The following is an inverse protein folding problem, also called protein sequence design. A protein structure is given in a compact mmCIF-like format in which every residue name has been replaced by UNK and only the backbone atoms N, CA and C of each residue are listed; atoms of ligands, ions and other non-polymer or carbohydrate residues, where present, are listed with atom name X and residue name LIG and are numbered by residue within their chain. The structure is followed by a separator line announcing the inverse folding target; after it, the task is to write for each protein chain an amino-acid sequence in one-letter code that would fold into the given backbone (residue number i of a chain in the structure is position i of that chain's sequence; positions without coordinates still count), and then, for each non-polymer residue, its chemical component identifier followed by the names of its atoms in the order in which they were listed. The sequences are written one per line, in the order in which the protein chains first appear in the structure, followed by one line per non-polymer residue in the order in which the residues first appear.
data_IF_291178259649
#
_entry.id   IF_291178259649
#
_cell.length_a   1.000
_cell.length_b   1.000
_cell.length_c   1.000
_cell.angle_alpha   90.00
_cell.angle_beta   90.00
_cell.angle_gamma   90.00
#
_symmetry.space_group_name_H-M   'P 1'
#
loop_
_entity.id
_entity.type
_entity.pdbx_description
1 polymer ?
#
# COMPACT_ATOMS: atom_id res chain seq x y z
N UNK A 1 -19.93 -1.89 3.14
CA UNK A 1 -19.81 -1.11 4.89
C UNK A 1 -20.59 0.90 3.87
N UNK A 2 -21.45 0.94 5.30
CA UNK A 2 -21.96 2.10 5.02
C UNK A 2 -20.66 3.59 4.91
N UNK A 3 -21.14 4.80 3.98
CA UNK A 3 -20.12 5.52 3.82
C UNK A 3 -20.35 6.54 5.35
N UNK A 4 -19.09 6.74 6.35
CA UNK A 4 -19.21 7.79 7.20
C UNK A 4 -19.91 9.33 6.29
N UNK A 5 -20.11 9.84 7.43
CA UNK A 5 -20.95 11.36 7.69
C UNK A 5 -20.04 12.19 8.09
N UNK A 6 -20.48 13.03 6.92
CA UNK A 6 -18.89 14.44 7.80
C UNK A 6 -19.60 14.79 8.89
N UNK A 7 -21.00 15.29 9.09
CA UNK A 7 -21.32 15.53 10.37
C UNK A 7 -21.24 14.71 11.90
N UNK A 8 -20.79 13.52 11.72
CA UNK A 8 -20.22 12.26 12.46
C UNK A 8 -18.88 12.10 12.76
N UNK A 9 -18.20 12.60 11.80
CA UNK A 9 -16.70 12.51 11.67
C UNK A 9 -16.04 13.81 12.03
N UNK A 10 -15.25 13.66 13.34
CA UNK A 10 -14.38 14.55 13.67
C UNK A 10 -12.53 14.74 13.77
N UNK A 11 -11.81 15.25 14.17
CA UNK A 11 -10.29 15.22 14.66
C UNK A 11 -10.81 14.35 15.59
N UNK A 12 -9.66 13.46 15.14
CA UNK A 12 -9.45 11.95 16.60
C UNK A 12 -9.94 10.43 15.79
N UNK A 13 -11.22 11.13 15.12
CA UNK A 13 -11.87 9.49 14.84
C UNK A 13 -11.40 8.66 13.94
N UNK A 14 -11.13 7.10 14.55
CA UNK A 14 -10.11 6.75 13.97
C UNK A 14 -10.40 5.59 13.31
N UNK A 15 -10.08 5.68 11.88
CA UNK A 15 -10.40 4.77 11.05
C UNK A 15 -9.61 3.10 11.09
N UNK A 16 -10.43 2.11 11.12
CA UNK A 16 -10.61 0.79 11.52
C UNK A 16 -9.32 0.02 11.06
N UNK A 17 -7.60 -0.44 11.41
CA UNK A 17 -7.03 -1.27 11.10
C UNK A 17 -7.43 -1.38 9.69
N UNK A 18 -6.80 -1.98 8.52
CA UNK A 18 -6.68 -2.94 7.70
C UNK A 18 -5.53 -3.41 7.17
N UNK A 19 -5.14 -4.85 6.63
CA UNK A 19 -4.21 -5.67 6.64
C UNK A 19 -4.17 -5.92 5.20
N UNK A 20 -3.20 -5.86 3.78
CA UNK A 20 -3.24 -6.53 2.71
C UNK A 20 -1.82 -7.15 3.00
N UNK A 21 -2.10 -8.24 2.05
CA UNK A 21 -0.83 -9.43 1.32
C UNK A 21 -0.80 -8.73 0.46
N UNK A 22 0.53 -8.85 0.34
CA UNK A 22 1.22 -8.64 -1.13
C UNK A 22 2.58 -9.87 -1.22
N UNK A 23 2.16 -10.26 -2.08
CA UNK A 23 3.10 -11.74 -2.45
C UNK A 23 4.27 -11.20 -3.83
N UNK A 24 4.65 -11.92 -3.83
CA UNK A 24 6.20 -12.07 -5.19
C UNK A 24 5.14 -11.99 -6.44
N UNK A 25 3.87 -12.99 -6.41
CA UNK A 25 3.67 -13.05 -7.84
C UNK A 25 2.51 -11.51 -8.25
N UNK A 26 2.23 -10.51 -7.13
CA UNK A 26 1.32 -9.65 -6.86
C UNK A 26 2.46 -8.47 -7.44
N UNK A 27 3.55 -8.43 -7.16
CA UNK A 27 4.58 -7.73 -7.63
C UNK A 27 4.76 -7.27 -9.37
N UNK A 28 5.12 -8.84 -9.66
CA UNK A 28 5.07 -9.17 -11.16
C UNK A 28 4.42 -8.73 -11.92
N UNK A 29 3.01 -9.28 -11.16
CA UNK A 29 1.29 -8.42 -12.05
C UNK A 29 1.57 -6.78 -11.76
N UNK A 30 1.74 -6.47 -10.85
CA UNK A 30 2.07 -4.84 -11.24
C UNK A 30 3.39 -3.98 -11.67
N UNK A 31 4.37 -4.83 -12.02
CA UNK A 31 5.42 -4.27 -12.95
C UNK A 31 4.62 -4.49 -13.95
N UNK A 32 3.72 -5.60 -14.92
CA UNK A 32 3.40 -5.99 -15.82
C UNK A 32 2.39 -4.48 -16.64
N UNK A 33 1.29 -4.27 -14.98
CA UNK A 33 -0.07 -3.38 -15.18
C UNK A 33 1.37 -1.90 -15.23
N UNK A 34 2.12 -1.56 -14.64
CA UNK A 34 2.46 -0.26 -14.16
C UNK A 34 3.62 0.48 -15.32
N UNK A 35 4.52 -1.02 -15.68
CA UNK A 35 5.35 -0.72 -16.58
C UNK A 35 6.69 -0.76 -16.05
N UNK A 36 6.59 -0.68 -14.41
CA UNK A 36 7.71 -0.49 -13.55
C UNK A 36 8.89 -2.14 -13.44
N UNK A 37 9.46 -2.03 -14.67
CA UNK A 37 10.47 -3.22 -14.09
C UNK A 37 11.46 -3.49 -13.90
N UNK A 38 11.72 -2.26 -12.84
CA UNK A 38 13.14 -2.30 -12.38
C UNK A 38 13.46 -3.87 -11.32
N UNK A 39 14.86 -4.00 -11.34
CA UNK A 39 14.82 -5.58 -11.10
C UNK A 39 14.66 -6.01 -9.32
N UNK A 40 15.16 -4.59 -8.60
CA UNK A 40 14.61 -4.89 -7.38
C UNK A 40 13.07 -4.84 -6.91
N UNK A 41 12.37 -5.09 -7.80
CA UNK A 41 11.33 -5.63 -7.25
C UNK A 41 10.71 -7.34 -7.88
N UNK A 42 11.78 -7.34 -8.95
CA UNK A 42 11.40 -9.56 -8.82
C UNK A 42 12.66 -9.83 -9.07
N UNK A 43 14.23 -9.59 -8.99
CA UNK A 43 15.12 -10.08 -8.85
C UNK A 43 15.51 -9.77 -7.82
N UNK A 44 16.11 -11.16 -6.76
CA UNK A 44 16.67 -11.56 -5.17
C UNK A 44 18.06 -10.84 -5.70
N UNK A 45 18.65 -11.62 -6.26
CA UNK A 45 20.15 -10.87 -6.56
C UNK A 45 20.69 -9.46 -6.73
N UNK A 46 19.85 -9.13 -7.63
CA UNK A 46 19.66 -7.29 -7.86
C UNK A 46 19.24 -6.76 -7.03
N UNK A 47 18.17 -7.37 -6.42
CA UNK A 47 17.97 -6.21 -4.94
C UNK A 47 18.77 -6.49 -3.59
N UNK A 48 19.36 -7.40 -3.71
CA UNK A 48 20.65 -7.55 -2.63
C UNK A 48 21.76 -6.96 -2.73
N UNK A 49 22.14 -6.83 -3.55
CA UNK A 49 23.34 -6.53 -4.89
C UNK A 49 23.48 -4.99 -4.51
N UNK A 50 22.61 -4.12 -4.02
CA UNK A 50 22.26 -2.78 -3.90
C UNK A 50 21.71 -2.14 -2.51
N UNK A 51 22.16 -3.23 -1.62
CA UNK A 51 22.12 -3.29 -0.11
C UNK A 51 20.77 -3.67 0.26
N UNK A 52 19.65 -3.74 -0.72
CA UNK A 52 18.53 -4.34 0.03
C UNK A 52 18.38 -6.02 0.42
N UNK A 53 17.33 -6.09 1.63
CA UNK A 53 17.85 -7.51 2.70
C UNK A 53 16.74 -8.32 1.72
N UNK A 54 15.91 -8.01 0.59
CA UNK A 54 15.41 -9.12 -0.12
C UNK A 54 14.72 -8.24 -1.30
N UNK A 55 13.70 -8.68 -2.20
CA UNK A 55 13.31 -7.93 -3.51
C UNK A 55 11.91 -7.46 -2.22
N UNK A 56 11.71 -5.80 -3.03
CA UNK A 56 10.68 -5.04 -2.09
C UNK A 56 9.66 -4.93 -3.01
N UNK A 57 8.79 -4.54 -2.74
CA UNK A 57 7.28 -3.80 -3.44
C UNK A 57 7.37 -2.60 -4.00
N UNK A 58 7.21 -2.24 -5.25
CA UNK A 58 7.00 -1.05 -5.95
C UNK A 58 6.12 0.17 -4.50
N UNK A 59 7.42 1.23 -4.32
CA UNK A 59 6.42 2.60 -3.92
C UNK A 59 5.03 2.81 -3.96
N UNK A 60 4.76 3.01 -5.53
CA UNK A 60 3.67 3.40 -6.20
C UNK A 60 2.20 2.08 -5.49
N UNK A 61 2.91 1.10 -5.96
CA UNK A 61 1.78 -0.50 -5.14
C UNK A 61 1.04 -0.03 -3.78
N UNK A 62 2.30 -0.13 -3.04
CA UNK A 62 1.93 0.30 -1.40
C UNK A 62 1.30 1.71 -0.96
N UNK A 63 1.51 2.98 -2.10
CA UNK A 63 0.86 4.30 -2.28
C UNK A 63 -0.63 3.59 -2.33
N UNK A 64 -0.55 2.47 -3.62
CA UNK A 64 -2.08 2.31 -3.98
C UNK A 64 -3.09 1.73 -2.91
N UNK A 65 -2.27 0.95 -2.39
CA UNK A 65 -3.37 0.33 -0.96
C UNK A 65 -3.49 1.35 0.01
N UNK A 66 -2.80 2.26 0.12
CA UNK A 66 -3.29 3.00 0.82
C UNK A 66 -4.55 4.04 0.37
N UNK A 67 -4.49 4.41 -0.82
CA UNK A 67 -5.31 4.90 -1.57
C UNK A 67 -7.11 4.00 -1.26
N UNK A 68 -6.80 2.74 -1.93
CA UNK A 68 -7.76 1.94 -1.85
C UNK A 68 -8.28 1.78 -0.36
N UNK A 69 -7.80 1.42 0.65
CA UNK A 69 -8.07 1.93 2.21
C UNK A 69 -8.63 2.62 2.29
N UNK A 70 -8.80 3.83 2.02
CA UNK A 70 -9.14 5.61 2.07
C UNK A 70 -10.34 5.47 1.30
N UNK A 71 -10.10 5.05 -0.21
CA UNK A 71 -11.56 4.82 -0.39
C UNK A 71 -12.53 3.69 -0.37
N UNK A 72 -11.97 3.15 0.43
CA UNK A 72 -13.52 1.84 1.12
C UNK A 72 -13.64 2.20 2.04
N UNK A 73 -13.20 3.29 3.18
CA UNK A 73 -13.53 3.40 4.21
C UNK A 73 -14.17 4.98 4.01
N UNK A 74 -14.21 5.91 2.99
CA UNK A 74 -15.22 6.58 2.46
C UNK A 74 -16.60 6.15 1.93
N UNK A 75 -16.23 4.78 1.33
CA UNK A 75 -17.63 4.55 0.44
C UNK A 75 -17.55 5.02 -0.76
N UNK A 76 -16.69 5.84 -1.10
CA UNK A 76 -16.92 6.44 -2.39
C UNK A 76 -15.43 6.81 -3.14
N UNK A 77 -14.51 6.51 -4.18
CA UNK A 77 -13.32 6.30 -4.55
C UNK A 77 -13.46 8.32 -4.68
N UNK A 78 -14.52 8.65 -4.97
CA UNK A 78 -14.90 10.15 -5.64
C UNK A 78 -14.30 11.41 -4.39
N UNK A 79 -14.62 10.52 -3.08
CA UNK A 79 -13.85 11.38 -1.97
C UNK A 79 -12.94 11.69 -1.57
N UNK A 80 -11.91 11.29 -2.15
CA UNK A 80 -10.60 11.58 -2.62
C UNK A 80 -10.30 12.61 -3.45
N UNK A 81 -10.03 13.89 -2.30
CA UNK A 81 -9.84 14.51 -3.55
C UNK A 81 -8.17 15.35 -3.90
N UNK A 82 -7.51 14.93 -2.65
CA UNK A 82 -5.94 14.52 -2.96
C UNK A 82 -5.45 13.63 -1.71
N UNK A 83 -4.62 13.40 -2.70
CA UNK A 83 -3.79 12.10 -1.80
C UNK A 83 -2.17 12.42 -2.08
N UNK A 84 -1.31 12.07 -0.83
CA UNK A 84 0.20 12.01 -0.83
C UNK A 84 0.69 11.51 0.12
N UNK A 85 1.80 11.08 0.09
CA UNK A 85 2.49 9.81 0.45
C UNK A 85 3.52 10.40 0.66
N UNK A 86 4.39 9.81 1.87
CA UNK A 86 6.25 10.10 2.26
C UNK A 86 6.39 8.46 2.85
N UNK A 87 7.72 7.77 1.70
CA UNK A 87 7.81 6.73 1.83
C UNK A 87 9.15 6.70 2.81
N UNK A 88 8.85 5.93 3.78
CA UNK A 88 10.48 5.68 4.55
C UNK A 88 10.87 4.69 5.30
N UNK A 89 10.34 3.73 4.23
CA UNK A 89 10.96 2.55 4.76
C UNK A 89 10.48 1.18 3.52
N UNK A 90 11.74 0.52 2.89
CA UNK A 90 10.51 0.02 1.70
C UNK A 90 10.18 -1.66 2.52
N UNK A 91 9.09 -2.01 1.61
CA UNK A 91 8.22 -3.17 2.35
C UNK A 91 8.76 -4.43 1.50
N UNK A 92 9.65 -4.93 2.49
CA UNK A 92 10.52 -6.62 1.92
C UNK A 92 9.43 -7.69 1.56
N UNK A 93 9.61 -8.09 0.68
CA UNK A 93 8.32 -8.91 -0.07
C UNK A 93 8.95 -10.36 -0.11
N UNK A 94 8.64 -11.35 1.18
CA UNK A 94 9.50 -12.57 1.18
C UNK A 94 9.08 -13.65 -0.22
N UNK A 95 9.87 -14.73 -0.48
CA UNK A 95 9.26 -15.32 -1.50
C UNK A 95 8.92 -16.59 -1.31
N UNK A 96 7.40 -16.39 -0.74
CA UNK A 96 6.68 -17.22 0.05
C UNK A 96 4.88 -17.28 -0.34
N UNK A 97 4.28 -17.92 -0.33
CA UNK A 97 2.53 -17.45 0.01
C UNK A 97 1.74 -16.69 0.54
N UNK A 98 2.67 -16.30 1.80
CA UNK A 98 2.19 -15.24 2.50
C UNK A 98 2.47 -13.82 2.28
N UNK A 99 3.54 -13.72 1.86
CA UNK A 99 4.30 -12.40 1.12
C UNK A 99 4.59 -11.79 2.54
N UNK A 100 4.24 -10.03 1.98
CA UNK A 100 4.34 -9.21 3.15
C UNK A 100 3.00 -8.87 3.65
N UNK A 101 2.61 -8.67 4.89
CA UNK A 101 1.47 -8.36 5.59
C UNK A 101 1.82 -6.64 5.54
N UNK A 102 0.99 -5.57 5.20
CA UNK A 102 0.83 -4.28 5.06
C UNK A 102 -0.38 -3.62 5.73
N UNK A 103 -0.41 -3.23 7.43
CA UNK A 103 -0.89 -2.84 8.15
C UNK A 103 -1.09 -1.57 8.06
N UNK A 104 -2.50 -1.54 7.54
CA UNK A 104 -3.52 0.53 7.06
C UNK A 104 -3.70 1.14 8.04
N UNK A 105 -3.68 1.82 9.32
CA UNK A 105 -4.63 2.25 10.05
C UNK A 105 -4.68 3.98 9.86
N UNK A 106 -5.80 4.52 10.18
CA UNK A 106 -5.90 6.18 10.11
C UNK A 106 -6.25 6.48 11.31
N UNK A 107 -6.52 8.19 11.31
CA UNK A 107 -6.99 8.67 12.36
C UNK A 107 -7.59 10.30 11.37
N UNK A 108 -8.83 10.73 11.71
CA UNK A 108 -9.07 11.65 10.79
C UNK A 108 -8.06 12.77 12.01
N UNK A 109 -7.84 13.94 10.89
CA UNK A 109 -6.82 15.31 12.00
C UNK A 109 -7.36 16.79 11.61
N UNK A 110 -8.51 16.69 10.51
CA UNK A 110 -9.31 18.17 10.68
C UNK A 110 -10.63 18.63 10.06
#
# INVERSE_FOLDING_TARGET
MASPSYQDTQAGTEIAARRYQVTRSELVRYAGASGDFNPIHWNERIAKSVGLPDVIAHGMLTMALAGRFLAEWAGDPGAVTEFGVRFSAPVVVPDDDKGATVEIAGVVTG
#
